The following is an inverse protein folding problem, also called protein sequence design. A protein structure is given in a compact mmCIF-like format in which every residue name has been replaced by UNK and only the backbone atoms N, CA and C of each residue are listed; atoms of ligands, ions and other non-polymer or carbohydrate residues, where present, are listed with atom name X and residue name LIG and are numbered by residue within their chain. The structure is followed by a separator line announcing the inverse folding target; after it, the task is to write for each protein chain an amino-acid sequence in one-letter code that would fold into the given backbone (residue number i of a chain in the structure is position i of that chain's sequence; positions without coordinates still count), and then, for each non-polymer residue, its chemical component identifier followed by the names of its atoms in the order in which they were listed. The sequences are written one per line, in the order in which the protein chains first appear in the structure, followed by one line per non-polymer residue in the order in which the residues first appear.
data_IF_745717824300
#
_entry.id   IF_745717824300
#
_cell.length_a   1.000
_cell.length_b   1.000
_cell.length_c   1.000
_cell.angle_alpha   90.00
_cell.angle_beta   90.00
_cell.angle_gamma   90.00
#
_symmetry.space_group_name_H-M   'P 1'
#
loop_
_entity.id
_entity.type
_entity.pdbx_description
1 polymer ?
#
# COMPACT_ATOMS: atom_id res chain seq x y z
N UNK A 1 14.34 7.15 -15.82
CA UNK A 1 13.79 6.86 -15.62
C UNK A 1 13.55 5.35 -15.43
N UNK A 2 13.58 4.29 -14.69
CA UNK A 2 13.02 3.01 -15.26
C UNK A 2 12.19 2.24 -15.67
N UNK A 3 12.06 1.37 -16.70
CA UNK A 3 10.63 1.06 -17.23
C UNK A 3 10.04 0.40 -16.37
N UNK A 4 8.81 -0.19 -16.71
CA UNK A 4 7.70 -0.95 -15.78
C UNK A 4 8.35 -2.48 -15.26
N UNK A 5 9.08 -2.99 -16.69
CA UNK A 5 9.57 -4.10 -17.29
C UNK A 5 10.75 -4.42 -16.01
N UNK A 6 11.76 -2.98 -16.26
CA UNK A 6 12.26 -2.73 -15.22
C UNK A 6 12.28 -3.35 -14.04
N UNK A 7 11.39 -2.70 -13.54
CA UNK A 7 10.78 -2.39 -11.96
C UNK A 7 10.36 -4.21 -11.55
N UNK A 8 9.63 -4.65 -12.53
CA UNK A 8 8.67 -5.86 -12.17
C UNK A 8 10.04 -6.79 -12.20
N UNK A 9 11.04 -7.28 -13.26
CA UNK A 9 12.12 -7.65 -13.20
C UNK A 9 12.71 -7.93 -11.60
N UNK A 10 13.36 -6.52 -11.15
CA UNK A 10 14.63 -6.33 -9.88
C UNK A 10 13.00 -6.51 -8.54
N UNK A 11 11.88 -6.13 -8.93
CA UNK A 11 11.21 -6.87 -7.22
C UNK A 11 10.86 -8.40 -7.93
N UNK A 12 10.78 -9.37 -8.92
CA UNK A 12 10.25 -10.36 -9.07
C UNK A 12 12.12 -11.59 -8.78
N UNK A 13 13.00 -10.75 -8.53
CA UNK A 13 14.22 -11.34 -8.48
C UNK A 13 14.20 -11.98 -7.03
N UNK A 14 13.40 -11.52 -6.05
CA UNK A 14 12.97 -12.07 -4.26
C UNK A 14 11.87 -12.33 -4.23
N UNK A 15 11.29 -13.19 -5.32
CA UNK A 15 9.79 -13.17 -5.32
C UNK A 15 9.39 -14.64 -6.34
N UNK A 16 10.32 -15.44 -6.24
CA UNK A 16 10.40 -16.33 -7.46
C UNK A 16 9.21 -17.38 -5.92
N UNK A 17 9.74 -17.98 -5.24
CA UNK A 17 9.32 -19.23 -4.60
C UNK A 17 7.45 -18.89 -4.82
N UNK A 18 6.62 -19.92 -4.69
CA UNK A 18 5.34 -19.90 -4.41
C UNK A 18 4.73 -19.51 -3.74
N UNK A 19 5.14 -20.03 -2.30
CA UNK A 19 4.87 -19.55 -0.81
C UNK A 19 5.05 -17.99 -0.77
N UNK A 20 6.15 -17.40 -1.53
CA UNK A 20 6.58 -15.95 -1.15
C UNK A 20 5.62 -15.33 -1.70
N UNK A 21 5.40 -15.38 -2.55
CA UNK A 21 4.40 -15.00 -3.69
C UNK A 21 3.28 -14.72 -2.84
N UNK A 22 2.63 -15.93 -2.61
CA UNK A 22 0.84 -15.74 -1.94
C UNK A 22 1.32 -15.20 -0.25
N UNK A 23 2.25 -15.64 0.08
CA UNK A 23 2.00 -14.23 1.02
C UNK A 23 2.16 -12.81 0.91
N UNK A 24 3.07 -12.26 -0.27
CA UNK A 24 2.84 -11.07 -0.59
C UNK A 24 1.48 -10.79 -1.38
N UNK A 25 0.72 -11.74 -1.92
CA UNK A 25 -0.44 -10.99 -2.35
C UNK A 25 -1.40 -11.04 -1.23
N UNK A 26 -1.26 -10.97 -0.02
CA UNK A 26 -2.19 -10.57 1.31
C UNK A 26 -1.33 -9.69 1.58
N UNK A 27 -0.13 -9.65 2.17
CA UNK A 27 1.02 -8.62 2.86
C UNK A 27 0.58 -7.44 2.56
N UNK A 28 1.15 -7.14 0.97
CA UNK A 28 1.15 -5.99 -0.04
C UNK A 28 0.43 -5.38 0.32
N UNK A 29 -1.20 -5.52 -0.14
CA UNK A 29 -2.00 -4.82 -0.12
C UNK A 29 -2.69 -4.65 1.39
N UNK A 30 -2.11 -5.18 2.60
CA UNK A 30 -2.25 -5.12 3.86
C UNK A 30 -1.46 -3.83 4.16
N UNK A 31 -0.12 -3.70 3.95
CA UNK A 31 0.68 -2.78 3.85
C UNK A 31 0.48 -1.46 3.38
N UNK A 32 0.17 -1.58 2.42
CA UNK A 32 -0.42 -0.54 1.50
C UNK A 32 -1.81 0.53 2.08
N UNK A 33 -2.53 -0.59 2.60
CA UNK A 33 -3.88 0.00 3.36
C UNK A 33 -3.57 1.08 4.28
N UNK A 34 -2.30 0.11 5.21
CA UNK A 34 -1.80 0.84 6.83
C UNK A 34 -1.26 1.56 6.50
N UNK A 35 -0.18 2.19 5.42
CA UNK A 35 0.57 2.94 5.06
C UNK A 35 -0.81 4.40 4.73
N UNK A 36 -1.48 4.18 3.91
CA UNK A 36 -2.16 4.86 3.92
C UNK A 36 -3.51 5.94 5.26
N UNK A 37 -3.92 4.80 6.24
CA UNK A 37 -4.10 5.05 7.28
C UNK A 37 -3.48 5.38 8.31
N UNK A 38 -2.46 5.38 8.38
CA UNK A 38 -1.21 6.01 9.02
C UNK A 38 -1.03 7.54 8.31
N UNK A 39 -1.14 7.84 7.20
CA UNK A 39 -1.17 8.84 6.86
C UNK A 39 -2.36 9.93 6.97
N UNK A 40 -3.57 9.16 7.25
CA UNK A 40 -5.16 9.79 7.50
C UNK A 40 -4.80 10.36 8.71
N UNK A 41 -4.07 8.96 9.93
CA UNK A 41 -4.41 9.51 11.03
C UNK A 41 -2.80 10.83 11.55
N UNK A 42 -2.57 11.12 11.02
CA UNK A 42 -2.16 12.35 11.33
C UNK A 42 -2.75 13.69 11.24
N UNK A 43 -2.44 14.32 12.65
CA UNK A 43 -3.39 15.60 12.70
C UNK A 43 -3.26 16.60 11.74
N UNK A 44 -4.46 17.19 11.32
CA UNK A 44 -4.18 17.60 10.25
C UNK A 44 -4.15 19.44 10.40
N UNK A 45 -3.24 20.29 9.99
CA UNK A 45 -3.28 21.82 10.60
C UNK A 45 -4.43 22.29 10.07
N UNK A 46 -4.69 23.73 10.91
CA UNK A 46 -6.19 24.22 10.80
C UNK A 46 -6.36 25.16 9.36
N UNK A 47 -5.16 25.41 8.32
CA UNK A 47 -5.15 25.64 7.47
C UNK A 47 -5.55 24.46 6.23
N UNK A 48 -5.79 23.29 6.60
CA UNK A 48 -6.49 22.56 5.61
C UNK A 48 -7.99 22.19 5.95
N UNK A 49 -8.39 23.23 6.91
CA UNK A 49 -9.60 22.73 7.38
C UNK A 49 -10.47 23.23 6.08
N UNK A 50 -10.06 24.68 5.31
CA UNK A 50 -10.98 25.01 4.49
C UNK A 50 -11.26 24.10 2.87
N UNK A 51 -10.28 23.02 2.55
CA UNK A 51 -10.53 22.22 1.72
C UNK A 51 -10.72 20.72 2.70
N UNK A 52 -12.13 20.38 1.51
CA UNK A 52 -12.47 19.09 2.22
C UNK A 52 -11.58 17.81 1.48
N UNK A 53 -11.57 16.69 2.32
CA UNK A 53 -10.88 15.65 2.43
C UNK A 53 -9.11 15.83 2.48
N UNK A 54 -9.00 17.19 2.37
CA UNK A 54 -7.17 17.63 2.17
C UNK A 54 -6.64 17.39 3.59
N UNK A 55 -5.63 15.86 3.72
CA UNK A 55 -5.17 15.70 4.44
C UNK A 55 -3.99 14.59 4.31
N UNK A 56 -2.89 14.26 5.41
CA UNK A 56 -1.44 13.63 4.75
C UNK A 56 -1.58 12.68 3.89
N UNK A 57 -2.71 11.71 3.96
CA UNK A 57 -2.88 10.77 2.78
C UNK A 57 -2.81 11.12 1.47
N UNK A 58 -3.86 12.21 1.47
CA UNK A 58 -5.00 12.02 0.05
C UNK A 58 -3.37 13.26 -0.61
N UNK A 59 -2.74 13.70 0.03
CA UNK A 59 -1.15 14.41 -0.78
C UNK A 59 -0.45 13.45 -0.88
N UNK A 60 0.16 12.60 0.53
CA UNK A 60 0.72 11.09 -0.48
C UNK A 60 0.34 10.62 -1.44
N UNK A 61 -1.02 9.91 -1.82
CA UNK A 61 -1.53 9.50 -3.07
C UNK A 61 -1.63 10.48 -4.44
N UNK A 62 -1.71 11.43 -4.00
CA UNK A 62 -1.61 12.45 -5.00
C UNK A 62 -0.09 12.45 -5.93
N UNK A 63 1.05 12.13 -4.73
CA UNK A 63 2.62 12.36 -4.95
C UNK A 63 2.83 10.95 -5.85
N UNK A 64 2.17 10.10 -4.92
CA UNK A 64 2.56 8.33 -5.44
C UNK A 64 1.76 8.21 -6.79
N UNK A 65 0.33 8.95 -7.17
CA UNK A 65 0.01 9.01 -8.20
C UNK A 65 0.78 10.06 -9.90
N UNK A 66 1.25 10.28 -8.94
CA UNK A 66 2.23 11.02 -10.22
C UNK A 66 3.41 10.52 -10.39
N UNK A 67 4.07 9.66 -9.37
CA UNK A 67 4.95 8.86 -9.97
C UNK A 67 4.58 7.23 -11.20
N UNK A 68 2.93 6.89 -10.55
CA UNK A 68 2.49 6.08 -11.21
C UNK A 68 2.04 6.13 -12.68
N UNK A 69 1.96 6.97 -13.03
CA UNK A 69 1.12 8.52 -14.77
C UNK A 69 2.70 8.52 -15.10
N UNK A 70 3.65 8.46 -14.44
CA UNK A 70 4.92 8.77 -15.08
C UNK A 70 5.78 6.96 -15.60
N UNK A 71 4.94 6.06 -14.95
CA UNK A 71 5.34 5.03 -15.03
C UNK A 71 4.72 3.71 -15.94
N UNK A 72 3.40 4.34 -15.95
CA UNK A 72 2.59 3.39 -16.69
C UNK A 72 1.22 4.07 -16.62
N UNK A 73 -0.05 5.16 -17.55
CA UNK A 73 -0.80 5.39 -17.46
C UNK A 73 -2.45 4.73 -16.64
N UNK A 74 -1.87 3.30 -17.55
CA UNK A 74 -3.15 2.40 -17.28
C UNK A 74 -2.63 1.65 -15.54
N UNK A 75 -1.63 1.33 -15.18
CA UNK A 75 -1.10 1.61 -14.14
C UNK A 75 -1.70 1.92 -13.02
N UNK A 76 -1.23 3.61 -13.47
CA UNK A 76 -1.84 4.51 -12.44
C UNK A 76 -3.69 4.98 -12.41
N UNK A 77 -4.11 4.03 -13.51
CA UNK A 77 -5.75 4.41 -13.18
C UNK A 77 -6.15 3.43 -12.40
N UNK A 78 -5.23 2.28 -12.27
CA UNK A 78 -5.83 1.19 -11.53
C UNK A 78 -5.76 1.11 -10.15
N UNK A 79 -4.11 1.64 -9.93
CA UNK A 79 -3.84 2.61 -8.17
C UNK A 79 -4.56 3.73 -7.80
N UNK A 80 -4.71 4.57 -8.84
CA UNK A 80 -6.30 5.52 -8.36
C UNK A 80 -7.62 4.79 -7.67
N UNK A 81 -7.90 3.85 -8.63
CA UNK A 81 -8.96 3.12 -8.09
C UNK A 81 -9.30 2.07 -7.02
N UNK A 82 -7.76 1.22 -6.84
CA UNK A 82 -6.83 1.03 -5.62
C UNK A 82 -7.50 2.04 -4.71
N UNK A 83 -6.76 2.63 -4.41
CA UNK A 83 -6.09 4.09 -3.54
C UNK A 83 -7.44 4.91 -3.17
N UNK A 84 -8.31 4.90 -4.13
CA UNK A 84 -10.04 5.52 -3.50
C UNK A 84 -10.25 4.15 -3.24
N UNK A 85 -10.50 3.04 -2.89
CA UNK A 85 -11.49 1.99 -2.51
C UNK A 85 -10.83 1.87 -0.67
N UNK A 86 -9.42 2.08 -0.78
CA UNK A 86 -8.70 2.15 0.46
C UNK A 86 -9.30 2.96 1.09
N UNK A 87 -9.31 4.31 0.49
CA UNK A 87 -9.81 5.24 1.34
C UNK A 87 -10.88 5.27 2.31
N UNK A 88 -11.92 4.79 1.28
CA UNK A 88 -13.28 4.70 1.52
C UNK A 88 -13.35 3.53 2.62
N UNK A 89 -12.86 2.50 2.06
CA UNK A 89 -12.96 1.68 3.98
C UNK A 89 -12.40 2.03 4.77
N UNK A 90 -11.31 3.26 4.85
CA UNK A 90 -11.08 3.82 5.80
C UNK A 90 -11.71 4.64 6.73
N UNK A 91 -12.63 5.56 5.77
CA UNK A 91 -13.99 6.34 6.39
C UNK A 91 -14.83 5.57 6.71
N UNK A 92 -15.51 4.22 6.20
CA UNK A 92 -16.65 3.76 6.54
C UNK A 92 -15.69 2.69 7.80
N UNK A 93 -14.56 2.29 8.15
CA UNK A 93 -14.21 1.82 9.44
C UNK A 93 -14.04 2.65 10.47
N UNK A 94 -13.52 4.15 10.31
CA UNK A 94 -13.75 5.24 10.91
C UNK A 94 -15.29 5.53 11.64
N UNK A 95 -16.02 5.72 10.33
CA UNK A 95 -17.34 6.10 11.16
C UNK A 95 -18.25 5.28 11.61
N UNK A 96 -18.34 3.82 11.24
CA UNK A 96 -19.19 2.62 11.54
C UNK A 96 -18.56 1.90 12.92
N UNK A 97 -17.21 1.66 12.51
CA UNK A 97 -16.50 0.66 13.79
C UNK A 97 -15.70 1.12 14.63
N UNK A 98 -15.07 2.27 14.49
CA UNK A 98 -13.64 2.85 15.23
C UNK A 98 -14.44 3.93 16.08
N UNK A 99 -14.26 4.69 17.12
CA UNK A 99 -12.98 3.54 17.75
C UNK A 99 -13.52 2.80 18.87
N UNK A 100 -13.08 1.65 18.91
CA UNK A 100 -13.77 0.69 19.86
C UNK A 100 -13.17 1.47 21.38
N UNK A 101 -13.67 1.09 22.50
CA UNK A 101 -13.53 1.63 23.60
C UNK A 101 -12.26 0.18 24.29
N UNK A 102 -11.54 0.60 24.92
CA UNK A 102 -11.12 -0.43 25.62
C UNK A 102 -10.52 -0.03 27.10
N UNK A 103 -11.12 -0.11 27.92
CA UNK A 103 -10.98 0.26 29.01
C UNK A 103 -10.89 2.17 29.47
N UNK A 104 -10.22 2.75 29.40
CA UNK A 104 -10.00 4.43 29.24
C UNK A 104 -9.25 4.72 28.46
N UNK A 105 -8.68 3.78 27.17
CA UNK A 105 -8.50 3.76 25.66
C UNK A 105 -9.17 3.63 24.97
N UNK A 106 -9.12 4.20 23.65
CA UNK A 106 -10.02 4.71 22.20
C UNK A 106 -8.95 3.99 20.99
N UNK A 107 -9.08 3.00 20.38
CA UNK A 107 -8.55 2.17 19.66
C UNK A 107 -9.55 2.65 18.10
N UNK A 108 -8.41 3.70 17.23
CA UNK A 108 -8.77 3.86 16.48
C UNK A 108 -7.65 3.70 15.70
N UNK A 109 -8.33 4.04 13.79
CA UNK A 109 -7.26 3.95 12.80
C UNK A 109 -5.95 3.89 12.92
N UNK A 110 -5.39 4.80 13.39
CA UNK A 110 -3.83 4.51 13.82
C UNK A 110 -3.78 3.14 14.17
N UNK A 111 -4.01 2.90 15.29
CA UNK A 111 -3.79 1.62 16.17
C UNK A 111 -4.06 0.35 15.45
N UNK A 112 -5.12 0.30 14.83
CA UNK A 112 -5.36 -0.99 13.80
C UNK A 112 -4.28 -0.79 12.64
N UNK A 113 -3.88 0.49 12.14
CA UNK A 113 -3.19 0.48 11.27
C UNK A 113 -1.99 -0.33 11.35
N UNK A 114 -1.01 0.41 13.16
CA UNK A 114 0.00 0.08 13.32
C UNK A 114 -0.12 -1.86 13.22
N UNK A 115 -1.50 -2.21 14.16
CA UNK A 115 -1.41 -3.68 14.43
C UNK A 115 -1.53 -4.85 12.99
N UNK A 116 -1.87 -4.14 12.37
CA UNK A 116 -1.65 -4.77 10.72
C UNK A 116 -0.54 -4.86 9.94
N UNK A 117 -0.11 -3.26 10.10
CA UNK A 117 1.19 -3.27 9.48
C UNK A 117 2.45 -4.12 10.50
N UNK A 118 2.62 -4.20 11.23
CA UNK A 118 3.48 -5.31 12.27
C UNK A 118 2.97 -6.31 11.48
N UNK A 119 2.11 -6.99 11.45
CA UNK A 119 1.74 -8.07 11.46
C UNK A 119 1.74 -8.70 9.67
N UNK A 120 1.50 -7.72 9.15
CA UNK A 120 2.14 -7.78 7.20
C UNK A 120 3.45 -7.69 7.28
N UNK A 121 4.37 -6.84 8.16
CA UNK A 121 5.69 -6.86 8.30
C UNK A 121 6.41 -8.09 8.28
N UNK A 122 5.42 -9.12 9.44
CA UNK A 122 6.55 -10.21 10.11
C UNK A 122 6.10 -11.49 8.75
N UNK A 123 4.97 -11.06 7.89
CA UNK A 123 4.34 -12.19 6.83
C UNK A 123 5.36 -11.96 6.07
N UNK A 124 5.75 -10.89 6.02
CA UNK A 124 6.75 -10.62 4.30
C UNK A 124 8.33 -10.80 4.78
N UNK A 125 8.66 -11.01 6.14
CA UNK A 125 10.14 -11.48 6.50
C UNK A 125 10.04 -12.86 6.41
N UNK A 126 8.79 -13.30 6.64
CA UNK A 126 8.85 -15.46 6.76
C UNK A 126 8.81 -15.75 5.23
N UNK A 127 7.92 -15.20 4.43
CA UNK A 127 8.26 -15.18 2.80
C UNK A 127 9.77 -14.92 2.25
N UNK A 128 10.39 -13.83 2.48
CA UNK A 128 11.88 -13.67 1.93
C UNK A 128 12.32 -14.43 2.96
N UNK A 129 12.37 -15.08 4.28
CA UNK A 129 12.90 -16.00 4.50
C UNK A 129 13.01 -17.68 3.57
N UNK A 130 11.69 -17.84 3.46
CA UNK A 130 11.43 -18.74 2.35
C UNK A 130 11.72 -18.74 1.06
N UNK A 131 11.85 -17.85 0.47
CA UNK A 131 12.57 -17.44 -0.85
C UNK A 131 14.01 -17.41 -0.66
N UNK A 132 14.61 -17.15 0.70
CA UNK A 132 16.49 -17.18 0.56
C UNK A 132 17.36 -16.16 0.17
N UNK A 133 16.20 -15.25 -0.62
CA UNK A 133 16.84 -14.03 -0.75
C UNK A 133 15.96 -12.59 -0.32
N UNK A 134 16.15 -11.67 0.09
CA UNK A 134 16.03 -10.42 0.92
C UNK A 134 16.32 -9.20 -0.05
N UNK A 135 15.61 -8.17 -0.46
CA UNK A 135 15.65 -7.00 -0.82
C UNK A 135 16.56 -6.13 0.19
N UNK A 136 17.73 -4.93 -0.10
CA UNK A 136 18.37 -4.56 0.79
C UNK A 136 16.99 -3.32 1.54
N UNK A 137 17.82 -2.70 2.47
CA UNK A 137 16.70 -1.75 2.77
C UNK A 137 16.06 -0.59 2.09
N UNK A 138 16.78 -0.20 1.10
CA UNK A 138 16.61 0.94 0.17
C UNK A 138 15.82 0.29 -0.80
N UNK A 139 15.98 -1.01 -1.17
CA UNK A 139 15.07 -1.21 -2.88
C UNK A 139 13.54 -1.75 -1.78
N UNK A 140 13.66 -2.23 -0.18
CA UNK A 140 12.57 -2.27 0.36
C UNK A 140 11.71 -0.96 0.48
N UNK A 141 12.14 -0.21 0.31
CA UNK A 141 11.44 1.23 0.48
C UNK A 141 10.93 1.57 -0.73
N UNK A 142 11.17 1.34 -2.06
CA UNK A 142 11.27 1.75 -3.47
C UNK A 142 10.16 0.47 -3.35
N UNK A 143 10.16 -0.92 -3.24
CA UNK A 143 9.58 -1.57 -3.15
C UNK A 143 7.82 -1.34 -2.75
N UNK A 144 7.82 -0.74 -2.03
CA UNK A 144 6.58 -0.29 -0.96
C UNK A 144 5.90 0.64 -2.27
N UNK A 145 6.30 1.09 -3.06
CA UNK A 145 5.95 1.71 -4.22
C UNK A 145 5.91 0.39 -5.50
N UNK A 146 6.46 -0.05 -5.43
CA UNK A 146 6.66 -1.14 -6.67
C UNK A 146 5.47 -2.45 -6.65
N UNK A 147 5.14 -3.08 -4.99
CA UNK A 147 4.12 -4.11 -5.01
C UNK A 147 3.35 -4.19 -5.21
N UNK A 148 2.43 -3.02 -4.83
CA UNK A 148 1.30 -3.32 -5.12
C UNK A 148 0.85 -2.94 -6.97
N UNK A 149 1.35 -2.47 -7.29
CA UNK A 149 1.57 -1.90 -9.29
C UNK A 149 2.24 -3.45 -9.69
N UNK A 150 3.34 -3.82 -8.85
CA UNK A 150 3.55 -5.73 -9.44
C UNK A 150 2.44 -6.48 -9.28
N UNK A 151 1.35 -6.22 -8.20
CA UNK A 151 0.41 -7.63 -8.03
C UNK A 151 -0.46 -7.21 -9.30
N UNK A 152 -0.82 -5.69 -9.05
CA UNK A 152 -1.97 -4.78 -9.90
C UNK A 152 -1.64 -6.21 -11.72
N UNK A 153 -0.41 -5.81 -11.99
CA UNK A 153 -0.07 -6.14 -13.16
C UNK A 153 -0.20 -7.68 -13.56
N UNK A 154 -0.07 -8.48 -12.91
CA UNK A 154 -0.73 -10.18 -12.87
C UNK A 154 -2.30 -9.84 -13.05
N UNK A 155 -3.10 -8.85 -12.61
CA UNK A 155 -4.43 -8.52 -12.59
C UNK A 155 -4.37 -8.16 -14.26
N UNK A 156 -3.82 -7.27 -14.55
CA UNK A 156 -3.85 -6.36 -15.44
C UNK A 156 -3.73 -7.93 -17.22
N UNK A 157 -2.56 -8.75 -16.70
CA UNK A 157 -2.02 -9.56 -17.54
C UNK A 157 -3.59 -10.60 -17.83
N UNK A 158 -4.37 -11.48 -16.51
CA UNK A 158 -4.91 -11.85 -16.55
C UNK A 158 -5.97 -11.18 -17.31
N UNK A 159 -6.77 -9.87 -16.94
CA UNK A 159 -7.89 -9.23 -18.09
C UNK A 159 -7.21 -9.15 -19.18
N UNK A 160 -5.90 -9.30 -19.91
CA UNK A 160 -5.55 -8.60 -21.22
C UNK A 160 -5.45 -7.01 -21.38
N UNK A 161 -5.40 -6.50 -20.17
CA UNK A 161 -5.30 -5.08 -20.60
C UNK A 161 -3.21 -4.79 -21.00
N UNK A 162 -3.32 -4.38 -21.37
CA UNK A 162 -1.91 -3.42 -21.68
C UNK A 162 -1.89 -2.26 -21.06
N UNK A 163 -0.24 -1.95 -20.27
CA UNK A 163 0.31 -1.18 -19.42
C UNK A 163 1.77 -1.23 -19.54
#
# INVERSE_FOLDING_TARGET
MKSVSTWFDEYAESHRNPINKNIHWICVPLIYFTVIGLFWSIPVPSVFASVPYLNFATIALVLALGFYIRLSPALALGMLILSSLMMVLIVVLQTLILPIPIGSYSYGISDLSITIFVLAWIGQFIGHKIEGKKPSFFQDLQFLMIGPIWLLGFVYQKLKISY
#
